data_IF_366719823396
#
_entry.id   IF_366719823396
#
_cell.length_a   1.000
_cell.length_b   1.000
_cell.length_c   1.000
_cell.angle_alpha   90.00
_cell.angle_beta   90.00
_cell.angle_gamma   90.00
#
_symmetry.space_group_name_H-M   'P 1'
#
loop_
_entity.id
_entity.type
_entity.pdbx_description
1 polymer ?
#
# COMPACT_ATOMS: atom_id res chain seq x y z
N UNK A 1 15.02 10.97 -7.80
CA UNK A 1 14.77 8.99 -7.79
C UNK A 1 12.98 9.92 -7.09
N UNK A 2 12.69 8.93 -7.43
CA UNK A 2 11.12 8.95 -7.11
C UNK A 2 10.48 8.39 -6.05
N UNK A 3 9.55 8.31 -5.83
CA UNK A 3 9.48 8.06 -3.95
C UNK A 3 8.55 6.50 -3.59
N UNK A 4 8.82 5.94 -2.83
CA UNK A 4 7.92 4.75 -2.07
C UNK A 4 6.88 4.97 -1.67
N UNK A 5 5.74 4.56 -1.90
CA UNK A 5 4.71 4.68 -1.10
C UNK A 5 4.61 3.43 -0.83
N UNK A 6 3.99 3.48 1.14
CA UNK A 6 3.88 2.02 1.32
C UNK A 6 2.05 2.53 2.16
N UNK A 7 1.00 1.87 1.72
CA UNK A 7 -0.06 1.79 1.37
C UNK A 7 -1.26 1.06 1.63
N UNK A 8 -1.48 1.16 2.83
CA UNK A 8 -2.24 0.14 3.81
C UNK A 8 -3.70 0.32 2.94
N UNK A 9 -4.43 -1.15 2.96
CA UNK A 9 -5.49 -1.71 2.02
C UNK A 9 -6.58 -1.76 3.24
N UNK A 10 -8.03 -1.92 3.18
CA UNK A 10 -8.72 -2.70 3.80
C UNK A 10 -8.57 -4.02 4.19
N UNK A 11 -9.27 -4.05 5.54
CA UNK A 11 -9.02 -5.53 6.35
C UNK A 11 -10.20 -6.02 6.18
N UNK A 12 -11.51 -5.46 5.08
CA UNK A 12 -12.46 -6.62 5.12
C UNK A 12 -13.89 -5.88 5.00
N UNK A 13 -13.70 -4.69 4.88
CA UNK A 13 -14.77 -3.38 4.41
C UNK A 13 -13.51 -2.39 3.89
N UNK A 14 -14.62 -2.14 2.56
CA UNK A 14 -13.79 -1.07 1.92
C UNK A 14 -14.07 0.01 2.12
N UNK A 15 -15.11 0.83 2.98
CA UNK A 15 -15.18 1.89 3.43
C UNK A 15 -14.02 2.31 4.20
N UNK A 16 -13.33 1.50 4.76
CA UNK A 16 -11.65 1.43 5.65
C UNK A 16 -10.88 2.16 4.80
N UNK A 17 -10.57 2.35 3.41
CA UNK A 17 -9.78 3.02 2.91
C UNK A 17 -9.90 4.00 3.22
N UNK A 18 -8.38 5.07 3.30
CA UNK A 18 -8.38 6.35 3.65
C UNK A 18 -8.26 7.06 2.50
N UNK A 19 -8.88 8.25 2.06
CA UNK A 19 -9.15 9.15 0.64
C UNK A 19 -7.58 8.75 0.15
N UNK A 20 -6.39 9.79 1.39
CA UNK A 20 -5.02 9.54 0.80
C UNK A 20 -4.66 8.32 0.16
N UNK A 21 -5.49 7.41 0.96
CA UNK A 21 -4.85 5.99 0.12
C UNK A 21 -4.74 5.55 -1.35
N UNK A 22 -6.31 6.27 -1.51
CA UNK A 22 -7.13 6.61 -3.31
C UNK A 22 -6.06 7.52 -3.91
N UNK A 23 -6.00 8.81 -3.09
CA UNK A 23 -5.36 9.36 -4.25
C UNK A 23 -3.93 9.18 -4.92
N UNK A 24 -3.30 8.40 -3.44
CA UNK A 24 -2.19 8.37 -3.78
C UNK A 24 -2.10 6.92 -4.94
N UNK A 25 -2.86 6.16 -4.96
CA UNK A 25 -2.85 5.00 -5.63
C UNK A 25 -2.91 5.01 -7.09
N UNK A 26 -4.15 6.46 -7.56
CA UNK A 26 -4.31 6.82 -8.73
C UNK A 26 -3.01 7.65 -9.16
N UNK A 27 -2.23 7.92 -8.31
CA UNK A 27 -0.72 8.96 -8.53
C UNK A 27 0.16 8.29 -9.10
N UNK A 28 0.15 7.17 -8.82
CA UNK A 28 1.90 6.05 -9.02
C UNK A 28 1.58 5.91 -10.35
N UNK A 29 2.75 5.69 -10.85
CA UNK A 29 3.43 5.06 -12.20
C UNK A 29 3.28 3.55 -12.21
N UNK A 30 3.61 2.91 -10.79
CA UNK A 30 4.07 1.44 -10.79
C UNK A 30 3.18 1.09 -9.39
N UNK A 31 2.38 0.34 -9.37
CA UNK A 31 2.59 -0.99 -8.17
C UNK A 31 2.86 -1.74 -7.75
N UNK A 32 3.26 -2.24 -6.79
CA UNK A 32 3.54 -3.34 -6.61
C UNK A 32 2.31 -4.19 -5.35
N UNK A 33 2.04 -5.13 -5.80
CA UNK A 33 0.91 -5.75 -5.35
C UNK A 33 1.50 -7.12 -4.85
N UNK A 34 0.78 -7.75 -3.81
CA UNK A 34 1.20 -9.21 -3.79
C UNK A 34 0.13 -10.07 -4.63
N UNK A 35 -1.08 -9.47 -4.50
CA UNK A 35 -2.13 -10.19 -5.79
C UNK A 35 -2.22 -9.20 -6.50
N UNK A 36 -2.27 -9.04 -7.62
CA UNK A 36 -2.76 -7.96 -8.81
C UNK A 36 -4.06 -8.21 -9.00
N UNK A 37 -4.56 -9.50 -9.38
CA UNK A 37 -6.65 -9.38 -9.55
C UNK A 37 -7.63 -8.59 -8.20
N UNK A 38 -6.68 -8.91 -7.14
CA UNK A 38 -7.58 -8.14 -6.06
C UNK A 38 -6.81 -7.11 -5.83
N UNK A 39 -6.06 -6.40 -6.14
CA UNK A 39 -5.60 -5.14 -6.84
C UNK A 39 -6.46 -4.17 -7.18
N UNK A 40 -6.61 -5.17 -8.91
CA UNK A 40 -7.13 -4.50 -9.96
C UNK A 40 -9.00 -4.64 -9.56
N UNK A 41 -9.34 -5.25 -9.23
CA UNK A 41 -10.25 -5.57 -8.36
C UNK A 41 -10.46 -4.17 -7.36
N UNK A 42 -9.62 -4.00 -6.23
CA UNK A 42 -9.79 -3.06 -5.52
C UNK A 42 -9.69 -1.11 -6.17
N UNK A 43 -9.01 -1.18 -7.42
CA UNK A 43 -9.07 -0.17 -8.32
C UNK A 43 -10.14 0.21 -8.78
N UNK A 44 -10.39 -1.24 -9.15
CA UNK A 44 -11.94 -0.63 -9.99
C UNK A 44 -12.98 -0.38 -9.69
N UNK A 45 -13.37 -0.74 -8.46
CA UNK A 45 -14.43 -0.27 -7.21
C UNK A 45 -14.42 0.94 -6.89
N UNK A 46 -13.50 1.47 -6.51
CA UNK A 46 -13.37 3.19 -6.02
C UNK A 46 -12.93 3.98 -7.16
N UNK A 47 -12.53 3.70 -8.19
CA UNK A 47 -12.60 4.25 -9.78
C UNK A 47 -14.56 4.25 -10.15
N UNK A 48 -15.04 3.16 -10.05
CA UNK A 48 -16.44 3.35 -10.72
C UNK A 48 -17.22 4.30 -9.54
N UNK A 49 -16.82 4.07 -7.87
CA UNK A 49 -17.74 4.72 -7.06
C UNK A 49 -17.36 5.66 -6.76
N UNK A 50 -16.09 6.25 -6.95
CA UNK A 50 -15.60 7.98 -6.51
C UNK A 50 -16.18 8.81 -7.88
N UNK A 51 -16.08 8.31 -9.03
CA UNK A 51 -16.69 8.97 -10.49
C UNK A 51 -18.28 9.64 -10.21
N UNK A 52 -18.61 8.75 -8.89
CA UNK A 52 -20.50 9.40 -8.89
C UNK A 52 -20.17 10.33 -7.94
N UNK A 53 -19.32 10.52 -7.27
CA UNK A 53 -19.35 11.28 -6.16
C UNK A 53 -18.84 13.29 -6.68
N UNK A 54 -20.22 13.62 -6.17
CA UNK A 54 -19.91 15.11 -7.14
C UNK A 54 -19.75 16.23 -6.28
N UNK A 55 -18.43 16.85 -7.38
CA UNK A 55 -17.83 18.59 -7.08
C UNK A 55 -16.87 17.87 -5.75
N UNK A 56 -15.67 17.26 -5.74
CA UNK A 56 -15.22 16.62 -4.76
C UNK A 56 -13.68 18.06 -4.76
N UNK A 57 -13.97 19.27 -4.05
CA UNK A 57 -12.93 20.11 -3.80
C UNK A 57 -11.90 19.32 -2.83
N UNK A 58 -11.72 18.42 -2.66
CA UNK A 58 -10.55 17.84 -1.22
C UNK A 58 -10.35 16.53 -1.73
N UNK A 59 -10.87 16.03 -3.08
CA UNK A 59 -10.22 15.11 -3.91
C UNK A 59 -9.32 15.39 -5.18
N UNK A 60 -7.88 15.24 -5.83
CA UNK A 60 -7.47 15.41 -6.30
C UNK A 60 -6.70 14.09 -6.97
N UNK A 61 -7.92 13.28 -7.96
CA UNK A 61 -7.94 11.77 -8.07
C UNK A 61 -7.89 12.27 -9.96
N UNK A 62 -6.92 11.96 -10.66
CA UNK A 62 -7.37 11.91 -12.22
C UNK A 62 -7.19 10.10 -12.63
N UNK A 63 -8.78 10.14 -12.62
CA UNK A 63 -9.04 8.74 -13.34
C UNK A 63 -8.17 8.24 -14.19
N UNK A 64 -7.79 8.83 -15.65
CA UNK A 64 -7.56 8.37 -16.62
C UNK A 64 -6.21 7.59 -16.46
N UNK A 65 -5.46 7.80 -15.09
CA UNK A 65 -4.29 6.95 -15.36
C UNK A 65 -4.72 5.95 -14.31
N UNK A 66 -3.97 4.88 -14.59
CA UNK A 66 -3.49 3.92 -13.46
C UNK A 66 -2.36 3.13 -13.62
N UNK A 67 -1.69 3.00 -12.35
CA UNK A 67 -0.27 2.29 -12.06
C UNK A 67 -0.55 1.08 -13.24
N UNK A 68 0.71 0.98 -13.19
CA UNK A 68 1.40 -0.17 -13.97
C UNK A 68 1.12 -1.55 -12.53
N UNK A 69 0.07 -2.15 -12.98
CA UNK A 69 0.63 -3.42 -11.90
C UNK A 69 1.75 -4.39 -12.03
N UNK A 70 2.58 -4.65 -10.87
CA UNK A 70 3.33 -5.38 -10.63
C UNK A 70 3.58 -6.67 -9.62
N UNK A 71 3.62 -7.98 -9.99
CA UNK A 71 3.21 -9.29 -8.88
C UNK A 71 4.40 -8.80 -7.76
N UNK A 72 4.42 -8.36 -6.87
CA UNK A 72 5.73 -8.50 -5.69
C UNK A 72 5.40 -8.97 -4.40
N UNK A 73 5.84 -10.17 -4.18
CA UNK A 73 5.42 -11.26 -2.66
C UNK A 73 6.64 -11.21 -2.34
N UNK A 74 6.85 -12.39 -1.48
CA UNK A 74 7.98 -12.92 -0.94
C UNK A 74 8.90 -13.40 -1.64
N UNK A 75 8.37 -14.69 -2.13
CA UNK A 75 9.19 -15.95 -2.93
C UNK A 75 9.85 -15.07 -4.25
N UNK A 76 8.80 -13.63 -4.66
CA UNK A 76 9.43 -13.21 -6.24
C UNK A 76 10.92 -12.12 -5.74
N UNK A 77 10.08 -10.96 -4.40
CA UNK A 77 10.59 -9.54 -4.12
C UNK A 77 12.23 -9.87 -4.56
N UNK A 78 13.17 -10.53 -4.48
CA UNK A 78 14.38 -10.68 -4.90
C UNK A 78 14.73 -10.71 -6.63
N UNK A 79 13.97 -11.39 -7.00
CA UNK A 79 14.08 -11.33 -8.51
C UNK A 79 13.19 -9.59 -9.26
N UNK A 80 12.49 -9.84 -8.65
CA UNK A 80 11.62 -8.11 -9.12
C UNK A 80 12.34 -6.78 -8.27
N UNK A 81 13.09 -6.93 -7.22
CA UNK A 81 13.60 -5.87 -6.86
C UNK A 81 14.25 -4.90 -8.13
N UNK A 82 15.06 -5.08 -8.97
CA UNK A 82 16.05 -5.16 -10.15
C UNK A 82 15.44 -3.73 -10.59
N UNK A 83 14.26 -4.01 -11.23
CA UNK A 83 12.63 -3.72 -11.91
C UNK A 83 12.22 -2.46 -11.25
N UNK A 84 12.61 -2.56 -9.63
CA UNK A 84 11.39 -1.85 -8.99
C UNK A 84 12.57 -0.38 -9.16
N UNK A 85 13.78 -0.88 -8.54
CA UNK A 85 15.12 0.26 -8.30
C UNK A 85 14.92 1.02 -9.73
N UNK A 86 14.75 0.23 -10.95
CA UNK A 86 14.99 0.64 -11.98
C UNK A 86 13.55 2.00 -12.34
N UNK A 87 12.61 1.10 -12.14
CA UNK A 87 11.84 2.50 -11.96
C UNK A 87 11.76 4.02 -10.78
N UNK A 88 12.11 4.00 -9.59
CA UNK A 88 12.25 4.41 -8.85
C UNK A 88 13.75 5.56 -9.21
N UNK A 89 14.82 5.36 -10.10
CA UNK A 89 16.32 5.67 -10.45
C UNK A 89 15.36 6.94 -11.77
N UNK A 90 14.03 6.20 -12.31
CA UNK A 90 13.51 7.00 -13.35
C UNK A 90 12.79 8.03 -13.04
N UNK A 91 12.82 8.59 -11.62
CA UNK A 91 11.86 9.78 -11.23
C UNK A 91 10.23 8.88 -10.69
N UNK A 92 10.17 7.46 -11.25
CA UNK A 92 8.80 7.22 -11.41
C UNK A 92 8.65 7.00 -9.52
N UNK A 93 7.13 6.90 -9.48
CA UNK A 93 6.66 6.62 -7.92
C UNK A 93 5.52 5.35 -7.96
N UNK A 94 6.42 5.06 -7.27
CA UNK A 94 6.21 3.38 -7.06
C UNK A 94 5.07 3.05 -5.61
N UNK A 95 4.38 2.52 -5.37
CA UNK A 95 3.77 2.48 -4.32
C UNK A 95 3.73 0.76 -4.13
N UNK A 96 3.92 0.14 -3.02
CA UNK A 96 3.26 -0.96 -2.46
C UNK A 96 2.11 -1.27 -1.70
N UNK A 97 1.01 -2.25 -1.76
CA UNK A 97 0.08 -2.77 -1.18
C UNK A 97 0.15 -4.21 -1.01
N UNK A 98 -0.40 -4.54 0.53
CA UNK A 98 -0.78 -5.93 0.26
C UNK A 98 -2.01 -6.36 0.73
N UNK A 99 -2.33 -7.54 0.66
CA UNK A 99 -3.47 -8.03 0.01
C UNK A 99 -4.68 -7.62 1.05
N UNK A 100 -4.15 -7.11 2.53
CA UNK A 100 -5.02 -6.74 3.11
C UNK A 100 -4.31 -5.66 4.57
N UNK A 101 -4.29 -3.99 5.01
CA UNK A 101 -3.80 -4.01 5.57
C UNK A 101 -2.91 -3.22 5.66
N UNK A 102 -1.96 -3.07 6.76
CA UNK A 102 -0.77 -2.24 6.39
C UNK A 102 0.71 -2.96 5.88
N UNK A 103 0.92 -2.75 4.74
CA UNK A 103 2.53 -3.62 4.11
C UNK A 103 3.52 -3.47 4.77
N UNK A 104 4.42 -4.77 4.86
CA UNK A 104 5.29 -4.98 5.71
C UNK A 104 5.24 -5.19 7.42
N UNK A 105 4.00 -5.77 7.44
CA UNK A 105 3.52 -6.05 8.80
C UNK A 105 2.82 -7.50 8.64
N UNK A 106 3.54 -8.50 8.79
CA UNK A 106 3.73 -10.25 8.58
C UNK A 106 3.57 -10.23 6.85
N UNK A 107 3.40 -8.99 5.78
CA UNK A 107 3.84 -8.99 4.62
C UNK A 107 4.98 -8.87 3.98
N UNK A 108 4.92 -8.97 2.73
CA UNK A 108 6.51 -8.77 1.91
C UNK A 108 6.46 -7.28 2.04
N UNK A 109 8.11 -6.91 1.63
CA UNK A 109 8.39 -5.16 1.77
C UNK A 109 9.16 -4.87 2.62
N UNK A 110 9.82 -5.91 3.57
CA UNK A 110 11.03 -5.50 4.58
C UNK A 110 12.11 -5.22 3.56
N UNK A 111 12.88 -5.35 2.51
CA UNK A 111 14.32 -5.79 1.69
C UNK A 111 13.84 -4.18 1.14
N UNK A 112 12.67 -4.57 0.38
CA UNK A 112 12.45 -2.91 -0.85
C UNK A 112 12.64 -1.68 0.34
N UNK A 113 11.57 -1.78 1.41
CA UNK A 113 12.21 -0.70 2.54
C UNK A 113 13.50 -0.42 2.79
N UNK A 114 14.05 -1.36 3.38
CA UNK A 114 15.35 -1.18 3.76
C UNK A 114 16.63 -0.79 3.15
N UNK A 115 16.53 -1.48 1.42
CA UNK A 115 16.96 -0.78 0.27
C UNK A 115 17.03 0.52 0.14
N UNK A 116 15.65 1.01 -0.16
CA UNK A 116 15.24 2.25 -0.46
C UNK A 116 15.99 3.20 0.89
N UNK A 117 15.84 3.00 2.18
CA UNK A 117 16.32 3.69 3.04
C UNK A 117 17.78 3.76 3.35
N UNK A 118 18.66 3.03 2.61
CA UNK A 118 20.10 2.53 2.69
C UNK A 118 20.41 3.48 1.86
N UNK A 119 19.69 3.47 0.66
CA UNK A 119 20.56 4.50 -0.86
C UNK A 119 19.38 5.80 -0.49
N UNK A 120 19.15 6.39 0.51
CA UNK A 120 18.02 7.81 0.91
C UNK A 120 17.40 7.86 0.13
N UNK A 121 16.60 6.96 -0.44
CA UNK A 121 15.21 6.54 -1.33
C UNK A 121 13.84 7.57 -0.50
N UNK A 122 13.36 8.32 -0.65
CA UNK A 122 12.30 8.46 -0.05
C UNK A 122 11.10 7.69 0.83
N UNK A 123 11.16 6.85 1.49
CA UNK A 123 9.80 6.53 1.46
C UNK A 123 8.67 6.95 3.05
N UNK A 124 7.54 6.77 2.32
CA UNK A 124 6.21 7.41 2.35
C UNK A 124 5.09 6.05 2.87
N UNK A 125 4.78 6.74 4.25
CA UNK A 125 3.97 5.85 4.86
C UNK A 125 2.51 6.47 4.46
N UNK A 126 1.39 6.04 3.64
CA UNK A 126 -0.10 6.31 3.83
C UNK A 126 -0.69 5.41 4.62
N UNK A 127 -1.24 6.50 6.53
CA UNK A 127 -2.02 5.51 7.08
C UNK A 127 -3.14 4.76 7.11
N UNK A 128 -3.35 3.96 7.63
CA UNK A 128 -4.49 2.89 7.21
C UNK A 128 -4.81 2.35 7.80
N UNK A 129 -5.64 0.62 7.49
CA UNK A 129 -5.91 -0.48 8.48
C UNK A 129 -4.54 -1.22 8.93
N UNK A 130 -4.75 -1.62 10.28
CA UNK A 130 -4.00 -2.68 10.49
C UNK A 130 -5.13 -3.35 11.54
N UNK A 131 -4.95 -4.96 11.60
CA UNK A 131 -5.68 -5.51 11.96
C UNK A 131 -5.32 -5.96 13.73
N UNK A 132 -3.87 -5.86 13.82
CA UNK A 132 -3.28 -5.72 15.41
C UNK A 132 -4.20 -4.71 16.06
N UNK A 133 -3.70 -3.47 15.10
CA UNK A 133 -4.51 -2.10 16.31
C UNK A 133 -5.88 -2.60 16.33
N UNK A 134 -6.36 -2.31 15.30
CA UNK A 134 -7.68 -2.61 15.45
C UNK A 134 -8.59 -3.39 16.40
N UNK A 135 -7.73 -4.88 16.51
CA UNK A 135 -8.04 -5.99 17.70
C UNK A 135 -7.55 -5.55 19.28
N UNK A 136 -6.42 -4.92 19.06
CA UNK A 136 -6.00 -4.16 19.93
C UNK A 136 -7.19 -3.34 21.04
N UNK A 137 -7.31 -2.17 20.18
CA UNK A 137 -8.32 -1.10 21.00
C UNK A 137 -9.82 -1.94 21.44
N UNK A 138 -10.19 -2.72 20.80
CA UNK A 138 -11.51 -3.52 21.43
C UNK A 138 -11.11 -4.70 22.54
N UNK A 139 -10.23 -5.27 22.48
CA UNK A 139 -9.80 -6.21 23.69
C UNK A 139 -9.76 -6.27 25.02
N UNK A 140 -9.93 -4.84 25.49
CA UNK A 140 -10.21 -4.41 26.88
C UNK A 140 -9.10 -4.68 27.65
N UNK A 141 -7.84 -5.03 26.96
CA UNK A 141 -6.57 -5.00 27.70
C UNK A 141 -5.80 -3.31 27.54
N UNK A 142 -4.84 -3.49 28.81
CA UNK A 142 -4.19 -1.90 28.47
C UNK A 142 -3.40 -2.17 27.19
N UNK A 143 -3.35 -0.94 26.42
CA UNK A 143 -2.62 -1.22 25.06
C UNK A 143 -1.62 0.16 25.11
N UNK A 144 -1.15 0.77 26.41
CA UNK A 144 0.10 1.59 26.55
C UNK A 144 1.20 0.39 26.19
N UNK A 145 1.50 -0.30 26.18
CA UNK A 145 2.54 -1.17 25.69
C UNK A 145 2.44 -2.69 25.11
N UNK A 146 2.36 -3.75 24.28
CA UNK A 146 2.06 -4.81 23.60
C UNK A 146 3.17 -4.96 22.67
N UNK A 147 3.49 -6.14 22.78
CA UNK A 147 4.05 -6.93 21.64
C UNK A 147 3.53 -7.73 20.56
N UNK A 148 3.45 -7.24 19.46
CA UNK A 148 2.79 -8.30 18.18
C UNK A 148 4.26 -8.98 17.77
N UNK A 149 3.95 -10.46 17.65
CA UNK A 149 4.36 -11.78 17.23
C UNK A 149 4.50 -12.42 15.92
N UNK A 150 3.44 -11.95 15.25
CA UNK A 150 3.12 -12.79 13.81
C UNK A 150 2.37 -13.80 14.47
N UNK A 151 2.46 -14.57 13.81
CA UNK A 151 1.83 -16.06 13.37
C UNK A 151 2.86 -17.02 13.99
N UNK A 152 2.31 -18.20 14.33
CA UNK A 152 2.74 -18.66 16.19
C UNK A 152 3.29 -19.89 14.57
N UNK A 153 4.34 -20.54 15.15
CA UNK A 153 4.82 -21.95 14.11
C UNK A 153 3.70 -23.27 14.44
#
# INVERSE_FOLDING_TARGET
>A
MGNLFIIATPIGNLKDITLRAVETLFSLDLLLCEDTRKTKRLLDFYKENLKLLPNNEWLNINFNSLPQLLSFFEENEAYRLPYVLAALSQNQNVGLVSNAGTPGISDPGFSLVSYCIKNNIPVITIPGSSAVISGLSISGFSADKFTFLGFLP
#
